data_IF_950516419275
#
_entry.id   IF_950516419275
#
_cell.length_a   1.000
_cell.length_b   1.000
_cell.length_c   1.000
_cell.angle_alpha   90.00
_cell.angle_beta   90.00
_cell.angle_gamma   90.00
#
_symmetry.space_group_name_H-M   'P 1'
#
loop_
_entity.id
_entity.type
_entity.pdbx_description
1 polymer ?
#
# COMPACT_ATOMS: atom_id res chain seq x y z
N UNK A 1 20.19 -28.32 7.12
CA UNK A 1 19.23 -26.67 6.96
C UNK A 1 18.79 -26.83 5.89
N UNK A 2 17.42 -26.81 5.28
CA UNK A 2 16.30 -26.56 4.38
C UNK A 2 16.60 -25.46 3.20
N UNK A 3 16.78 -26.18 2.08
CA UNK A 3 17.22 -24.80 1.00
C UNK A 3 16.25 -23.66 1.24
N UNK A 4 15.09 -23.87 1.41
CA UNK A 4 14.21 -22.98 1.74
C UNK A 4 14.42 -21.65 2.37
N UNK A 5 14.44 -22.20 3.77
CA UNK A 5 15.43 -21.05 4.50
C UNK A 5 16.52 -20.19 4.46
N UNK A 6 17.66 -20.73 3.34
CA UNK A 6 18.75 -20.39 2.81
C UNK A 6 17.90 -19.48 1.54
N UNK A 7 17.15 -20.10 0.90
CA UNK A 7 16.37 -19.22 0.05
C UNK A 7 15.82 -18.05 0.39
N UNK A 8 15.24 -17.87 1.05
CA UNK A 8 14.26 -16.83 1.87
C UNK A 8 15.58 -16.12 3.10
N UNK A 9 16.22 -16.49 3.15
CA UNK A 9 17.41 -15.25 4.01
C UNK A 9 18.20 -14.07 2.99
N UNK A 10 18.40 -15.08 1.82
CA UNK A 10 18.97 -14.53 0.78
C UNK A 10 18.26 -13.29 -0.05
N UNK A 11 16.63 -13.94 -0.51
CA UNK A 11 16.07 -12.69 -0.80
C UNK A 11 15.83 -11.86 0.60
N UNK A 12 15.42 -11.99 1.42
CA UNK A 12 15.42 -10.79 2.54
C UNK A 12 17.02 -9.80 2.76
N UNK A 13 17.59 -10.17 2.50
CA UNK A 13 19.55 -9.80 2.45
C UNK A 13 19.60 -8.90 1.38
N UNK A 14 19.10 -9.34 -0.08
CA UNK A 14 19.05 -8.76 -1.63
C UNK A 14 17.87 -7.29 -1.01
N UNK A 15 16.92 -7.70 -0.12
CA UNK A 15 16.08 -6.79 -0.26
C UNK A 15 16.62 -5.69 0.40
N UNK A 16 16.89 -5.87 1.81
CA UNK A 16 16.98 -4.52 2.42
C UNK A 16 18.21 -3.28 1.92
N UNK A 17 19.29 -4.05 0.29
CA UNK A 17 20.01 -3.19 -0.15
C UNK A 17 19.78 -3.20 -1.27
N UNK A 18 18.61 -3.69 -1.55
CA UNK A 18 17.65 -2.97 -3.28
C UNK A 18 17.03 -1.89 -2.75
N UNK A 19 16.84 -0.69 -3.60
CA UNK A 19 16.29 0.24 -3.88
C UNK A 19 14.79 -0.03 -4.19
N UNK A 20 14.70 -0.52 -4.84
CA UNK A 20 13.12 -1.08 -5.27
C UNK A 20 12.53 -1.55 -3.99
N UNK A 21 12.95 -2.19 -3.15
CA UNK A 21 12.50 -2.78 -1.83
C UNK A 21 12.26 -1.22 -0.71
N UNK A 22 13.09 -0.79 -1.09
CA UNK A 22 12.73 0.55 0.05
C UNK A 22 12.01 1.57 -0.37
N UNK A 23 11.71 1.66 -1.96
CA UNK A 23 10.76 2.39 -2.63
C UNK A 23 9.34 2.22 -2.34
N UNK A 24 9.22 0.27 -2.46
CA UNK A 24 8.01 -0.40 -2.42
C UNK A 24 7.47 0.06 -0.54
N UNK A 25 8.25 0.29 0.06
CA UNK A 25 8.31 0.17 1.90
C UNK A 25 7.71 1.70 1.90
N UNK A 26 8.38 3.00 1.10
CA UNK A 26 7.62 4.59 1.63
C UNK A 26 7.08 5.18 0.19
N UNK A 27 7.06 4.50 -0.73
CA UNK A 27 6.40 4.98 -2.07
C UNK A 27 4.54 5.51 -1.40
N UNK A 28 4.00 4.08 -1.71
CA UNK A 28 2.42 3.99 -1.07
C UNK A 28 2.32 5.66 0.32
N UNK A 29 3.03 5.31 1.17
CA UNK A 29 2.79 6.02 2.42
C UNK A 29 3.02 7.79 1.62
N UNK A 30 3.88 7.88 1.54
CA UNK A 30 4.43 9.17 1.17
C UNK A 30 3.19 9.70 -0.02
N UNK A 31 2.20 8.86 -1.28
CA UNK A 31 0.95 9.06 -1.54
C UNK A 31 0.10 9.46 -0.87
N UNK A 32 -0.15 8.59 0.23
CA UNK A 32 -1.26 8.77 1.21
C UNK A 32 -1.01 10.10 2.18
N UNK A 33 0.52 10.67 2.15
CA UNK A 33 0.22 12.23 2.91
C UNK A 33 0.30 12.81 1.97
N UNK A 34 0.49 13.14 0.69
CA UNK A 34 0.57 14.13 -0.31
C UNK A 34 -0.87 13.94 -0.93
N UNK A 35 -2.00 12.86 -0.88
CA UNK A 35 -3.45 13.27 -1.30
C UNK A 35 -3.93 13.60 -0.05
N UNK A 36 -3.95 13.51 1.54
CA UNK A 36 -4.41 14.48 2.75
C UNK A 36 -3.50 15.92 2.60
N UNK A 37 -2.45 15.89 2.13
CA UNK A 37 -1.88 17.54 2.37
C UNK A 37 -3.10 18.26 0.89
N UNK A 38 -3.24 17.85 0.12
CA UNK A 38 -3.84 18.10 -1.16
C UNK A 38 -5.20 18.64 -0.83
N UNK A 39 -6.02 17.35 -0.01
CA UNK A 39 -7.47 17.64 0.39
C UNK A 39 -7.48 18.22 1.42
N UNK A 40 -6.74 18.56 2.23
CA UNK A 40 -6.66 19.76 3.02
C UNK A 40 -6.40 21.11 2.60
N UNK A 41 -5.85 21.10 1.50
CA UNK A 41 -5.36 22.87 0.54
C UNK A 41 -6.68 22.88 0.26
N UNK A 42 -7.06 22.03 -0.66
CA UNK A 42 -8.54 21.83 -1.28
C UNK A 42 -9.73 22.44 -0.22
N UNK A 43 -9.93 21.90 1.19
CA UNK A 43 -10.82 22.30 1.45
C UNK A 43 -10.89 23.35 2.14
N UNK A 44 -9.56 23.77 2.95
CA UNK A 44 -9.14 25.36 3.09
C UNK A 44 -9.38 26.31 1.83
N UNK A 45 -9.45 26.11 0.36
CA UNK A 45 -9.29 26.65 -0.65
C UNK A 45 -10.89 27.17 -0.56
N UNK A 46 -11.93 25.73 -0.56
CA UNK A 46 -13.39 25.74 -0.97
C UNK A 46 -14.08 26.50 0.35
N UNK A 47 -13.49 26.53 1.85
CA UNK A 47 -13.82 27.10 2.94
C UNK A 47 -13.71 28.50 2.99
N UNK A 48 -12.77 29.24 1.86
CA UNK A 48 -12.39 30.72 2.10
C UNK A 48 -13.32 31.22 0.81
N UNK A 49 -13.61 30.49 0.06
CA UNK A 49 -14.51 30.60 -1.11
C UNK A 49 -15.65 30.63 -0.89
N UNK A 50 -16.43 29.80 -0.11
CA UNK A 50 -17.76 30.11 0.22
C UNK A 50 -17.76 31.12 1.57
N UNK A 51 -16.87 31.14 1.96
CA UNK A 51 -17.08 32.75 3.03
C UNK A 51 -17.40 33.80 2.34
N UNK A 52 -16.15 34.16 1.03
CA UNK A 52 -16.66 35.43 -0.02
C UNK A 52 -17.83 35.20 -0.63
N UNK A 53 -18.57 34.11 -1.02
CA UNK A 53 -19.91 33.75 -1.71
C UNK A 53 -20.60 34.21 -0.88
N UNK A 54 -20.91 33.42 0.39
CA UNK A 54 -22.57 33.27 0.92
C UNK A 54 -22.94 34.68 1.78
N UNK A 55 -21.37 36.05 2.00
CA UNK A 55 -21.98 37.08 2.59
C UNK A 55 -22.30 36.84 4.20
N UNK A 56 -21.64 35.69 4.65
CA UNK A 56 -22.03 35.40 5.71
C UNK A 56 -23.11 34.34 6.42
N UNK A 57 -24.10 33.71 5.53
CA UNK A 57 -24.85 32.91 5.88
C UNK A 57 -24.33 31.81 5.72
N UNK A 58 -23.76 31.33 7.14
CA UNK A 58 -23.36 29.79 8.12
C UNK A 58 -24.36 28.62 7.21
N UNK A 59 -24.27 28.58 5.53
CA UNK A 59 -23.91 27.23 4.90
C UNK A 59 -22.95 26.23 6.09
N UNK A 60 -23.57 25.51 7.14
CA UNK A 60 -22.97 24.57 8.09
C UNK A 60 -22.14 23.75 6.82
N UNK A 61 -20.85 24.35 7.30
CA UNK A 61 -19.85 23.49 6.86
C UNK A 61 -20.04 21.86 7.37
N UNK A 62 -20.73 21.14 6.77
CA UNK A 62 -20.06 19.42 7.32
C UNK A 62 -18.89 19.26 7.40
N UNK A 63 -18.97 19.29 9.36
CA UNK A 63 -17.26 18.98 9.61
C UNK A 63 -16.72 17.93 9.05
N UNK A 64 -15.72 17.74 8.19
CA UNK A 64 -15.13 17.33 7.79
C UNK A 64 -14.53 16.28 8.44
N UNK A 65 -14.89 15.14 9.11
CA UNK A 65 -14.66 13.93 9.80
C UNK A 65 -13.20 13.41 9.27
N UNK A 66 -12.10 13.07 9.96
CA UNK A 66 -10.90 12.67 9.84
C UNK A 66 -10.93 11.32 9.42
N UNK A 67 -11.99 10.62 9.61
CA UNK A 67 -12.07 8.79 9.68
C UNK A 67 -12.59 9.11 7.87
N UNK A 68 -13.51 10.01 7.32
CA UNK A 68 -13.63 10.02 5.90
C UNK A 68 -12.37 9.98 4.71
N UNK A 69 -11.25 11.07 5.12
CA UNK A 69 -9.74 11.63 4.43
C UNK A 69 -9.15 10.35 4.58
N UNK A 70 -9.27 9.67 5.63
CA UNK A 70 -8.17 8.26 6.58
C UNK A 70 -8.66 6.94 5.63
N UNK A 71 -10.28 6.92 5.06
CA UNK A 71 -10.40 5.80 4.23
C UNK A 71 -10.00 6.18 2.95
N UNK A 72 -10.40 7.13 2.42
CA UNK A 72 -10.06 8.12 0.56
C UNK A 72 -8.52 7.52 0.71
N UNK A 73 -7.67 7.81 1.74
CA UNK A 73 -6.23 8.11 1.44
C UNK A 73 -5.70 6.55 1.73
N UNK A 74 -5.93 5.86 2.11
CA UNK A 74 -5.75 4.39 2.35
C UNK A 74 -6.46 3.54 0.90
N UNK A 75 -7.53 3.90 0.18
CA UNK A 75 -8.21 3.67 -0.71
C UNK A 75 -6.80 3.09 -1.83
N UNK A 76 -6.91 4.63 -1.76
CA UNK A 76 -5.47 5.27 -3.15
C UNK A 76 -4.17 4.69 -2.59
N UNK A 77 -3.97 4.73 -1.59
CA UNK A 77 -2.62 3.70 -0.85
C UNK A 77 -2.51 2.45 -1.44
N UNK A 78 -3.28 1.52 -0.95
CA UNK A 78 -3.82 0.49 -1.27
C UNK A 78 -3.26 -0.49 -2.78
N UNK A 79 -4.49 0.80 -3.44
CA UNK A 79 -4.06 0.56 -5.25
C UNK A 79 -2.70 0.85 -5.59
N UNK A 80 -2.05 1.57 -5.05
CA UNK A 80 -0.97 2.15 -5.68
C UNK A 80 0.26 1.05 -5.07
N UNK A 81 -0.35 0.49 -3.86
CA UNK A 81 0.81 -0.71 -3.28
C UNK A 81 0.33 -2.04 -4.47
N UNK A 82 -0.61 -2.46 -4.73
CA UNK A 82 -1.02 -2.98 -5.60
C UNK A 82 -0.70 -3.36 -6.72
N UNK A 83 -0.71 -2.24 -7.18
CA UNK A 83 0.09 -1.48 -8.48
C UNK A 83 1.40 -1.91 -8.50
N UNK A 84 2.16 -1.57 -7.35
CA UNK A 84 3.45 -1.82 -7.48
C UNK A 84 4.04 -2.70 -7.03
N UNK A 85 2.97 -3.64 -6.46
CA UNK A 85 3.66 -5.12 -6.03
C UNK A 85 3.94 -6.06 -6.76
N UNK A 86 2.73 -6.03 -8.23
CA UNK A 86 2.63 -6.53 -9.24
C UNK A 86 4.04 -6.75 -10.17
N UNK A 87 4.35 -4.90 -10.36
CA UNK A 87 5.75 -4.72 -11.38
C UNK A 87 6.49 -5.10 -10.71
N UNK A 88 6.90 -5.16 -9.35
CA UNK A 88 7.90 -5.47 -8.47
C UNK A 88 7.81 -7.22 -8.68
N UNK A 89 7.05 -7.90 -8.56
CA UNK A 89 7.32 -9.75 -8.39
C UNK A 89 7.03 -9.88 -10.26
N UNK A 90 6.40 -9.17 -10.94
CA UNK A 90 6.63 -9.06 -12.58
C UNK A 90 8.20 -9.19 -12.86
N UNK A 91 8.66 -8.49 -12.39
CA UNK A 91 10.63 -8.19 -12.51
C UNK A 91 11.29 -8.89 -11.84
N UNK A 92 10.62 -9.18 -10.41
CA UNK A 92 11.32 -10.24 -9.45
C UNK A 92 12.57 -11.38 -9.86
N UNK A 93 11.54 -11.84 -10.72
CA UNK A 93 12.19 -13.30 -11.48
C UNK A 93 12.76 -13.70 -12.88
N UNK A 94 12.40 -12.85 -13.52
CA UNK A 94 12.88 -12.42 -14.60
C UNK A 94 14.14 -11.82 -14.78
N UNK A 95 14.38 -10.69 -13.35
CA UNK A 95 15.42 -10.33 -13.51
C UNK A 95 17.01 -10.99 -12.79
N UNK A 96 16.22 -12.01 -11.97
CA UNK A 96 17.12 -13.07 -11.44
C UNK A 96 18.00 -13.91 -12.65
N UNK A 97 17.02 -14.31 -13.30
CA UNK A 97 17.33 -14.88 -14.57
C UNK A 97 18.72 -14.40 -15.52
N UNK A 98 17.91 -12.77 -15.84
CA UNK A 98 18.87 -12.27 -16.71
C UNK A 98 20.19 -11.95 -16.38
N UNK A 99 20.26 -11.55 -15.30
CA UNK A 99 21.30 -11.32 -14.31
C UNK A 99 22.19 -12.71 -14.06
N UNK A 100 21.77 -13.84 -14.43
CA UNK A 100 22.54 -15.15 -13.82
C UNK A 100 22.36 -15.79 -12.60
N UNK A 101 21.50 -15.00 -11.79
CA UNK A 101 21.66 -15.20 -10.22
C UNK A 101 21.28 -16.68 -10.29
N UNK A 102 20.02 -17.13 -10.75
CA UNK A 102 19.31 -18.33 -10.86
C UNK A 102 20.27 -19.63 -10.59
N UNK A 103 21.46 -19.09 -11.58
CA UNK A 103 22.38 -20.07 -11.92
C UNK A 103 23.51 -20.88 -10.50
N UNK A 104 23.98 -19.96 -9.91
CA UNK A 104 24.20 -19.40 -8.75
C UNK A 104 23.77 -20.40 -7.29
N UNK A 105 22.31 -19.86 -7.33
CA UNK A 105 21.67 -20.40 -6.72
C UNK A 105 20.86 -21.96 -6.77
N UNK A 106 21.31 -22.34 -7.88
CA UNK A 106 20.60 -23.79 -8.04
C UNK A 106 22.16 -24.85 -8.18
N UNK A 107 22.86 -24.19 -8.38
CA UNK A 107 24.13 -25.10 -7.68
C UNK A 107 24.35 -25.44 -6.19
N UNK A 108 23.47 -24.62 -5.25
CA UNK A 108 23.66 -24.93 -3.99
C UNK A 108 22.65 -26.00 -3.40
N UNK A 109 22.25 -26.87 -4.24
CA UNK A 109 20.76 -27.70 -3.99
C UNK A 109 19.85 -27.20 -3.56
N UNK A 110 19.24 -25.70 -3.96
CA UNK A 110 18.17 -25.17 -3.84
C UNK A 110 17.14 -25.35 -5.25
N UNK A 111 16.26 -26.25 -5.12
CA UNK A 111 14.72 -26.62 -6.24
C UNK A 111 14.60 -25.16 -6.84
N UNK A 112 13.88 -25.33 -7.82
CA UNK A 112 13.32 -23.96 -8.85
C UNK A 112 12.11 -23.75 -8.24
N UNK A 113 11.27 -24.61 -7.61
CA UNK A 113 10.17 -24.61 -6.51
C UNK A 113 10.55 -23.54 -5.58
N UNK A 114 11.63 -24.12 -4.76
CA UNK A 114 11.77 -23.62 -3.35
C UNK A 114 12.48 -22.22 -3.79
N UNK A 115 12.96 -21.91 -4.62
CA UNK A 115 13.03 -20.22 -5.00
C UNK A 115 11.75 -19.36 -5.38
N UNK A 116 11.02 -20.13 -5.95
CA UNK A 116 9.58 -19.40 -6.02
C UNK A 116 8.97 -19.27 -5.19
N UNK A 117 8.87 -20.43 -4.13
CA UNK A 117 8.07 -20.11 -2.70
C UNK A 117 9.11 -19.51 -1.49
N UNK A 118 10.17 -19.14 -1.89
CA UNK A 118 10.36 -18.14 -1.19
C UNK A 118 10.63 -16.87 -1.50
N UNK A 119 10.53 -16.21 -3.05
CA UNK A 119 10.35 -15.06 -3.38
C UNK A 119 8.34 -14.83 -2.77
N UNK A 120 7.85 -15.86 -2.68
CA UNK A 120 6.24 -15.56 -2.84
C UNK A 120 5.84 -15.17 -1.30
N UNK A 121 6.46 -15.68 -0.54
CA UNK A 121 6.42 -15.84 0.77
C UNK A 121 7.38 -14.45 1.01
N UNK A 122 8.80 -14.05 0.61
CA UNK A 122 9.04 -12.73 0.66
C UNK A 122 8.41 -11.58 0.34
N UNK A 123 7.54 -11.52 -0.64
CA UNK A 123 6.71 -10.25 -1.12
C UNK A 123 5.74 -10.22 -0.60
N UNK A 124 4.89 -11.50 0.34
CA UNK A 124 3.97 -10.81 0.91
C UNK A 124 4.37 -10.58 2.70
N UNK A 125 5.68 -10.51 2.72
CA UNK A 125 6.38 -9.65 4.09
C UNK A 125 6.54 -8.51 3.80
N UNK A 126 6.81 -8.45 1.98
CA UNK A 126 7.16 -6.87 2.21
C UNK A 126 5.57 -6.08 2.02
N UNK A 127 4.67 -7.16 1.77
CA UNK A 127 3.55 -6.07 1.35
C UNK A 127 2.61 -5.85 2.78
N UNK A 128 3.23 -6.70 3.85
CA UNK A 128 2.86 -6.73 4.97
C UNK A 128 3.24 -5.09 5.86
N UNK A 129 5.05 -5.62 5.21
CA UNK A 129 5.72 -4.23 6.27
C UNK A 129 4.97 -3.06 5.68
N UNK A 130 4.76 -2.94 4.13
CA UNK A 130 4.46 -1.74 3.68
C UNK A 130 2.87 -1.25 3.72
N UNK A 131 1.94 -2.19 4.06
CA UNK A 131 0.53 -1.88 4.31
C UNK A 131 0.57 -1.26 5.87
N UNK A 132 1.34 -1.39 7.20
CA UNK A 132 1.56 -1.11 8.64
C UNK A 132 2.19 0.16 8.10
N UNK A 133 3.26 0.45 7.55
CA UNK A 133 3.92 1.88 7.34
C UNK A 133 2.52 2.69 6.66
N UNK A 134 1.86 2.36 5.26
CA UNK A 134 1.30 2.91 5.24
C UNK A 134 -0.53 3.21 5.94
N UNK A 135 -0.52 2.41 6.75
CA UNK A 135 -1.61 2.68 7.69
C UNK A 135 -1.41 3.70 8.92
N UNK A 136 -0.32 3.84 8.93
CA UNK A 136 0.90 4.75 10.14
C UNK A 136 0.67 5.74 9.25
N UNK A 137 1.22 5.68 8.53
CA UNK A 137 1.49 7.18 7.56
C UNK A 137 -0.29 7.74 7.05
N UNK A 138 -1.18 7.17 7.36
CA UNK A 138 -2.40 7.46 7.15
C UNK A 138 -2.89 8.51 8.42
N UNK A 139 -3.31 7.53 8.93
CA UNK A 139 -3.39 7.55 11.02
C UNK A 139 -2.55 8.94 10.98
N UNK A 140 -1.94 9.23 11.02
CA UNK A 140 -0.66 10.33 11.96
C UNK A 140 -1.19 11.72 10.81
N UNK A 141 -1.15 11.22 9.52
CA UNK A 141 -1.01 12.77 8.15
C UNK A 141 -2.97 12.75 8.26
N UNK A 142 -3.75 12.25 8.67
CA UNK A 142 -5.36 12.58 8.97
C UNK A 142 -5.66 13.12 9.97
N UNK A 143 -4.76 12.82 10.95
CA UNK A 143 -4.96 13.31 12.38
C UNK A 143 -4.44 14.43 12.71
N UNK A 144 -3.41 15.03 11.42
CA UNK A 144 -2.56 16.30 11.92
C UNK A 144 -3.38 17.52 11.48
N UNK A 145 -3.82 17.05 9.97
CA UNK A 145 -5.00 18.19 9.57
C UNK A 145 -6.21 17.94 9.74
N UNK A 146 -7.35 16.72 10.26
CA UNK A 146 -8.13 17.20 10.52
C UNK A 146 -8.81 16.34 12.30
N UNK A 147 -9.59 16.56 12.77
CA UNK A 147 -9.68 16.15 14.12
C UNK A 147 -10.53 14.69 13.76
N UNK A 148 -10.36 13.48 14.51
CA UNK A 148 -11.47 12.35 14.92
C UNK A 148 -12.37 12.79 15.74
N UNK A 149 -13.32 11.65 15.26
CA UNK A 149 -14.60 11.48 16.64
C UNK A 149 -16.10 11.29 15.22
N UNK A 150 -17.34 11.06 16.60
CA UNK A 150 -18.24 10.84 15.48
C UNK A 150 -18.94 11.68 14.71
N UNK A 151 -19.98 11.03 13.62
CA UNK A 151 -20.83 11.98 12.79
C UNK A 151 -22.04 12.39 13.59
N UNK A 152 -21.38 14.08 13.52
CA UNK A 152 -22.64 14.15 14.63
C UNK A 152 -23.33 15.31 13.24
N UNK A 153 -24.63 15.49 13.10
CA UNK A 153 -25.67 16.09 12.74
C UNK A 153 -26.51 17.17 13.11
N UNK A 154 -26.62 18.21 13.66
CA UNK A 154 -28.01 18.77 14.14
C UNK A 154 -27.84 18.61 15.66
N UNK A 155 -26.63 18.91 16.22
CA UNK A 155 -26.57 17.89 17.33
C UNK A 155 -26.70 17.02 17.99
N UNK A 156 -27.07 15.79 17.22
CA UNK A 156 -27.64 13.97 17.19
C UNK A 156 -26.00 13.52 16.83
N UNK A 157 -25.93 12.23 17.32
CA UNK A 157 -24.76 11.19 17.06
C UNK A 157 -25.75 10.52 16.22
N UNK A 158 -25.22 10.53 14.67
CA UNK A 158 -25.61 9.95 13.73
C UNK A 158 -25.13 8.64 13.36
N UNK A 159 -23.35 8.52 13.49
CA UNK A 159 -22.76 7.02 14.14
C UNK A 159 -21.71 7.48 14.98
N UNK A 160 -21.69 6.46 15.49
CA UNK A 160 -20.91 6.26 16.88
C UNK A 160 -19.37 6.06 16.57
N UNK A 161 -18.46 6.05 17.28
CA UNK A 161 -17.09 6.10 16.56
C UNK A 161 -16.50 4.79 16.50
N UNK A 162 -17.32 3.50 17.55
CA UNK A 162 -17.02 2.61 17.59
C UNK A 162 -17.71 1.92 16.23
N UNK A 163 -18.85 2.76 15.83
CA UNK A 163 -19.21 1.97 14.00
C UNK A 163 -18.00 2.16 13.44
N UNK A 164 -17.55 3.31 12.95
CA UNK A 164 -16.94 4.07 12.12
C UNK A 164 -15.37 2.84 11.94
N UNK A 165 -15.43 2.53 13.19
CA UNK A 165 -13.65 2.05 12.98
C UNK A 165 -14.08 0.25 13.36
N UNK A 166 -15.55 -0.35 13.20
CA UNK A 166 -15.83 -1.59 13.10
C UNK A 166 -15.73 -1.76 10.93
N UNK A 167 -16.48 -0.51 10.76
CA UNK A 167 -17.10 -0.22 9.45
C UNK A 167 -15.32 -0.25 8.75
N UNK A 168 -14.58 0.82 9.18
CA UNK A 168 -13.11 0.66 8.48
C UNK A 168 -12.14 -0.86 8.88
N UNK A 169 -12.45 -1.48 9.99
CA UNK A 169 -11.72 -2.65 9.83
C UNK A 169 -12.05 -3.88 8.94
N UNK A 170 -13.27 -4.24 8.86
CA UNK A 170 -13.95 -5.00 7.76
C UNK A 170 -13.64 -4.12 6.16
N UNK A 171 -13.62 -3.29 6.04
CA UNK A 171 -12.99 -2.62 4.69
C UNK A 171 -11.67 -2.74 4.19
N UNK A 172 -10.53 -2.65 5.61
CA UNK A 172 -9.17 -3.27 5.63
C UNK A 172 -9.32 -4.64 5.27
N UNK A 173 -9.83 -5.26 5.85
CA UNK A 173 -9.80 -6.75 5.59
C UNK A 173 -10.36 -7.34 4.83
N UNK A 174 -11.31 -6.60 3.64
CA UNK A 174 -11.42 -7.24 2.40
C UNK A 174 -10.33 -6.33 1.29
N UNK A 175 -10.25 -5.37 1.42
CA UNK A 175 -9.01 -4.49 0.59
C UNK A 175 -7.74 -5.79 0.41
N UNK A 176 -7.50 -6.26 1.50
CA UNK A 176 -6.22 -6.94 1.77
C UNK A 176 -6.15 -7.94 1.03
N UNK A 177 -7.12 -8.49 0.36
CA UNK A 177 -7.56 -10.34 0.25
C UNK A 177 -6.64 -10.15 -1.32
N UNK A 178 -7.12 -9.11 -2.44
CA UNK A 178 -6.58 -8.91 -3.77
C UNK A 178 -5.07 -8.90 -3.53
N UNK A 179 -4.76 -8.46 -2.24
CA UNK A 179 -3.03 -8.46 -2.38
C UNK A 179 -2.43 -9.71 -2.61
N UNK A 180 -3.04 -10.65 -2.33
CA UNK A 180 -2.20 -12.23 -2.48
C UNK A 180 -1.70 -12.62 -3.97
N UNK A 181 -3.11 -12.40 -4.53
CA UNK A 181 -3.27 -12.60 -6.08
C UNK A 181 -2.71 -11.63 -6.76
N UNK A 182 -2.64 -10.15 -6.52
CA UNK A 182 -1.73 -9.36 -7.36
C UNK A 182 -0.02 -9.69 -7.09
N UNK A 183 0.05 -10.44 -6.52
CA UNK A 183 1.77 -11.39 -6.37
C UNK A 183 2.10 -12.17 -7.35
N UNK A 184 0.86 -13.06 -7.17
CA UNK A 184 0.64 -14.57 -7.71
C UNK A 184 1.02 -14.23 -9.18
N UNK A 185 -0.07 -13.32 -9.79
CA UNK A 185 -0.37 -12.98 -10.83
C UNK A 185 1.55 -12.31 -11.36
N UNK A 186 1.93 -11.28 -10.84
CA UNK A 186 2.99 -10.61 -11.13
C UNK A 186 4.06 -11.77 -11.07
N UNK A 187 4.02 -12.62 -10.30
CA UNK A 187 4.95 -14.20 -10.52
C UNK A 187 4.99 -14.65 -11.56
N UNK A 188 3.66 -15.20 -11.85
CA UNK A 188 3.04 -16.26 -13.35
C UNK A 188 3.63 -14.71 -14.40
N UNK A 189 3.76 -13.92 -14.47
CA UNK A 189 4.33 -13.35 -15.56
C UNK A 189 5.54 -13.35 -16.00
N UNK A 190 6.43 -13.15 -14.54
CA UNK A 190 8.08 -12.37 -14.46
C UNK A 190 7.97 -14.27 -14.84
N UNK A 191 7.66 -15.92 -14.61
CA UNK A 191 7.95 -16.73 -14.99
C UNK A 191 7.93 -17.23 -16.49
N UNK A 192 6.78 -16.50 -16.82
CA UNK A 192 6.44 -16.34 -18.27
C UNK A 192 7.45 -15.54 -19.36
N UNK A 193 7.91 -14.48 -18.69
CA UNK A 193 8.76 -13.40 -19.99
C UNK A 193 9.99 -14.10 -19.96
N UNK A 194 10.38 -14.05 -21.45
CA UNK A 194 11.91 -14.07 -21.75
C UNK A 194 12.71 -13.38 -21.38
N UNK A 195 12.53 -12.22 -21.05
CA UNK A 195 13.32 -10.90 -20.24
C UNK A 195 12.34 -9.69 -19.09
N UNK A 196 13.33 -9.54 -18.49
CA UNK A 196 12.77 -8.17 -17.38
C UNK A 196 12.05 -7.32 -17.82
N UNK A 197 12.15 -6.97 -19.02
CA UNK A 197 11.86 -5.95 -19.61
C UNK A 197 10.40 -6.23 -20.21
N UNK A 198 10.38 -7.61 -20.99
CA UNK A 198 9.41 -8.22 -21.61
C UNK A 198 8.11 -8.79 -20.17
N UNK A 199 8.69 -8.89 -18.85
CA UNK A 199 7.52 -9.18 -17.57
C UNK A 199 6.52 -7.76 -17.40
N UNK A 200 7.27 -6.76 -17.68
CA UNK A 200 6.67 -4.94 -17.06
C UNK A 200 5.72 -4.86 -18.49
N UNK A 201 5.94 -5.35 -19.51
CA UNK A 201 5.24 -4.71 -20.88
C UNK A 201 3.95 -5.81 -20.60
#
# INVERSE_FOLDING_TARGET
MNGFMTALRSEIFVAKHTFVSKLALIFPALIVVTQNFFSWVADTGNSARNSLISGGSFDEVIASNAYGYFVDSINTGITMLALLMVCIAAHSFSYDRDSGFVRHILIRKVGRTTLILAKFVYLHLLVVTSLTVLLIAAYFSTGFFWEYGPVVEDGFELISEEEIIAEILLGLRLAVIPLPAAIGFGLMASSIAQTATQALM
#
